data_IF_575942805869
#
_entry.id   IF_575942805869
#
_cell.length_a   1.000
_cell.length_b   1.000
_cell.length_c   1.000
_cell.angle_alpha   90.00
_cell.angle_beta   90.00
_cell.angle_gamma   90.00
#
_symmetry.space_group_name_H-M   'P 1'
#
loop_
_entity.id
_entity.type
_entity.pdbx_description
1 polymer ?
#
# COMPACT_ATOMS: atom_id res chain seq x y z
N UNK A 1 -59.87 -3.51 20.47
CA UNK A 1 -59.12 -3.26 19.03
C UNK A 1 -58.09 -1.95 19.45
N UNK A 2 -58.29 -1.38 20.51
CA UNK A 2 -56.81 -0.56 20.71
C UNK A 2 -55.97 -1.08 21.47
N UNK A 3 -55.96 -2.27 22.04
CA UNK A 3 -54.65 -2.99 22.77
C UNK A 3 -53.96 -3.45 21.66
N UNK A 4 -54.98 -4.33 20.81
CA UNK A 4 -54.06 -5.07 19.90
C UNK A 4 -53.12 -4.22 18.81
N UNK A 5 -53.60 -3.02 18.50
CA UNK A 5 -52.75 -1.66 18.28
C UNK A 5 -51.44 -1.51 19.08
N UNK A 6 -51.99 -1.64 20.67
CA UNK A 6 -50.41 -1.18 21.16
C UNK A 6 -49.40 -2.11 21.57
N UNK A 7 -49.80 -3.31 21.39
CA UNK A 7 -48.99 -4.58 21.47
C UNK A 7 -48.67 -4.39 19.62
N UNK A 8 -48.69 -4.44 18.49
CA UNK A 8 -48.01 -3.94 17.72
C UNK A 8 -47.19 -2.91 17.67
N UNK A 9 -47.50 -1.80 17.83
CA UNK A 9 -46.18 -0.37 18.41
C UNK A 9 -45.02 -1.32 19.29
N UNK A 10 -45.12 -1.82 20.20
CA UNK A 10 -43.95 -2.35 21.23
C UNK A 10 -43.83 -3.59 20.78
N UNK A 11 -43.91 -4.33 19.88
CA UNK A 11 -43.42 -5.11 18.73
C UNK A 11 -42.44 -4.48 17.24
N UNK A 12 -43.09 -3.53 17.12
CA UNK A 12 -42.77 -2.57 16.69
C UNK A 12 -41.31 -1.71 17.26
N UNK A 13 -41.44 -1.28 18.42
CA UNK A 13 -39.95 -0.38 18.25
C UNK A 13 -38.77 -1.16 19.20
N UNK A 14 -39.19 -2.47 19.45
CA UNK A 14 -38.00 -3.51 19.91
C UNK A 14 -37.49 -4.35 18.60
N UNK A 15 -38.17 -4.27 17.12
CA UNK A 15 -37.54 -4.68 15.88
C UNK A 15 -36.63 -3.78 15.61
N UNK A 16 -37.05 -2.33 15.63
CA UNK A 16 -36.48 -1.14 15.08
C UNK A 16 -35.18 -0.88 16.12
N UNK A 17 -35.29 -1.27 17.42
CA UNK A 17 -34.21 -0.89 18.45
C UNK A 17 -32.77 -2.35 17.84
N UNK A 18 -33.24 -3.39 17.70
CA UNK A 18 -32.36 -3.89 17.25
C UNK A 18 -32.35 -3.92 16.31
N UNK A 19 -32.46 -3.54 14.77
CA UNK A 19 -31.93 -3.15 13.50
C UNK A 19 -31.24 -1.89 13.78
N UNK A 20 -30.98 -1.28 14.58
CA UNK A 20 -30.36 0.25 14.97
C UNK A 20 -29.28 -0.02 15.50
N UNK A 21 -29.19 -1.32 16.88
CA UNK A 21 -28.19 -1.62 17.21
C UNK A 21 -27.18 -2.28 16.16
N UNK A 22 -27.79 -3.71 15.46
CA UNK A 22 -27.39 -4.07 14.29
C UNK A 22 -26.95 -3.49 12.89
N UNK A 23 -26.85 -2.42 12.86
CA UNK A 23 -26.67 -0.87 12.03
C UNK A 23 -25.38 -0.49 12.11
N UNK A 24 -25.19 -0.57 13.49
CA UNK A 24 -23.99 -0.16 14.30
C UNK A 24 -22.61 -0.57 13.94
N UNK A 25 -23.17 -1.94 14.66
CA UNK A 25 -22.47 -3.16 14.83
C UNK A 25 -21.53 -2.86 13.26
N UNK A 26 -22.43 -3.03 12.09
CA UNK A 26 -21.91 -3.52 10.88
C UNK A 26 -20.86 -2.20 10.06
N UNK A 27 -21.38 -1.09 10.56
CA UNK A 27 -20.80 0.08 10.15
C UNK A 27 -19.68 -0.12 11.47
N UNK A 28 -19.45 -0.49 12.47
CA UNK A 28 -18.40 -0.90 13.07
C UNK A 28 -17.26 -1.28 12.73
N UNK A 29 -17.74 -2.84 11.89
CA UNK A 29 -17.32 -3.73 11.17
C UNK A 29 -16.19 -3.47 9.94
N UNK A 30 -17.22 -2.48 8.96
CA UNK A 30 -16.85 -1.70 8.66
C UNK A 30 -15.87 -1.05 8.24
N UNK A 31 -15.26 0.32 8.94
CA UNK A 31 -14.71 0.38 9.44
C UNK A 31 -13.20 -0.22 9.78
N UNK A 32 -13.89 -1.37 10.76
CA UNK A 32 -12.09 -2.03 11.06
C UNK A 32 -11.34 -3.15 9.75
N UNK A 33 -12.79 -2.98 8.60
CA UNK A 33 -12.52 -4.10 7.69
C UNK A 33 -11.41 -2.70 6.52
N UNK A 34 -12.25 -1.70 6.57
CA UNK A 34 -11.50 -0.52 5.56
C UNK A 34 -9.82 -0.40 6.19
N UNK A 35 -9.96 -0.04 7.54
CA UNK A 35 -8.39 0.03 7.94
C UNK A 35 -7.72 -1.48 7.72
N UNK A 36 -7.88 -2.59 7.96
CA UNK A 36 -6.92 -3.45 7.48
C UNK A 36 -6.56 -3.68 6.04
N UNK A 37 -7.93 -3.26 5.17
CA UNK A 37 -7.45 -2.88 3.87
C UNK A 37 -6.72 -2.04 3.76
N UNK A 38 -6.48 -0.81 3.96
CA UNK A 38 -5.43 0.26 3.81
C UNK A 38 -4.36 -0.82 4.21
N UNK A 39 -3.97 -1.09 5.16
CA UNK A 39 -2.62 -1.80 5.37
C UNK A 39 -2.42 -3.10 5.09
N UNK A 40 -3.12 -3.77 4.89
CA UNK A 40 -2.73 -4.73 3.46
C UNK A 40 -2.33 -4.29 2.25
N UNK A 41 -3.11 -2.86 1.70
CA UNK A 41 -2.79 -2.46 0.65
C UNK A 41 -1.07 -1.25 0.29
N UNK A 42 -1.57 -1.11 1.68
CA UNK A 42 0.62 -0.77 1.60
C UNK A 42 1.69 -1.28 1.78
N UNK A 43 1.38 -2.52 2.69
CA UNK A 43 2.37 -3.40 2.71
C UNK A 43 2.12 -4.67 1.27
N UNK A 44 1.27 -4.68 0.12
CA UNK A 44 1.76 -4.97 -1.10
C UNK A 44 1.98 -4.21 -2.16
N UNK A 45 1.41 -3.17 -2.33
CA UNK A 45 1.46 -2.35 -3.38
C UNK A 45 2.65 -1.95 -3.53
N UNK A 46 3.86 -2.16 -3.17
CA UNK A 46 5.15 -1.41 -3.49
C UNK A 46 5.03 0.18 -3.35
N UNK A 47 3.73 0.83 -2.36
CA UNK A 47 3.64 2.12 -2.93
C UNK A 47 4.32 2.20 -1.06
N UNK A 48 4.53 1.33 0.02
CA UNK A 48 5.27 1.58 1.05
C UNK A 48 6.07 1.11 0.52
N UNK A 49 7.05 0.88 0.10
CA UNK A 49 8.20 0.42 -0.11
C UNK A 49 9.05 1.94 -0.73
N UNK A 50 8.28 2.28 -1.83
CA UNK A 50 8.57 3.47 -2.69
C UNK A 50 8.41 4.61 -1.73
N UNK A 51 7.58 4.79 -0.97
CA UNK A 51 6.98 6.45 0.41
C UNK A 51 8.45 5.93 1.30
N UNK A 52 8.81 5.31 1.57
CA UNK A 52 10.15 5.15 2.78
C UNK A 52 11.29 4.86 2.66
N UNK A 53 11.96 4.60 1.48
CA UNK A 53 13.34 4.30 0.61
C UNK A 53 13.19 5.51 0.06
N UNK A 54 12.26 5.58 -0.74
CA UNK A 54 12.84 6.90 -2.26
C UNK A 54 13.66 8.24 -1.57
N UNK A 55 13.60 8.45 -0.44
CA UNK A 55 13.99 9.61 -0.03
C UNK A 55 15.62 9.20 0.34
N UNK A 56 16.03 7.66 0.42
CA UNK A 56 17.77 7.38 0.69
C UNK A 56 17.96 6.45 -0.83
N UNK A 57 16.97 6.44 -1.64
CA UNK A 57 17.55 5.64 -2.97
C UNK A 57 17.03 6.62 -4.17
N UNK A 58 18.58 6.71 -5.27
CA UNK A 58 17.95 6.97 -6.65
C UNK A 58 17.33 6.18 -7.32
N UNK A 59 16.25 6.39 -8.28
CA UNK A 59 15.48 5.73 -9.13
C UNK A 59 15.62 6.09 -10.33
N UNK A 60 15.40 5.04 -11.18
CA UNK A 60 15.93 4.79 -12.97
C UNK A 60 14.89 4.75 -13.27
N UNK A 61 14.13 4.51 -14.48
CA UNK A 61 12.92 3.82 -14.84
C UNK A 61 13.56 3.91 -16.48
N UNK A 62 13.08 2.93 -17.10
CA UNK A 62 13.32 2.66 -18.73
C UNK A 62 14.61 2.45 -19.04
N UNK A 63 14.98 1.44 -17.82
CA UNK A 63 16.31 1.63 -17.73
C UNK A 63 16.37 -0.51 -19.19
N UNK A 64 16.84 0.03 -19.91
CA UNK A 64 17.21 -1.34 -20.88
C UNK A 64 18.14 -2.52 -20.12
N UNK A 65 17.94 -3.44 -19.65
CA UNK A 65 18.60 -4.57 -19.47
C UNK A 65 18.15 -6.02 -20.14
N UNK A 66 19.63 -6.56 -20.18
CA UNK A 66 19.69 -8.02 -21.10
C UNK A 66 19.67 -9.26 -19.62
N UNK A 67 18.50 -10.42 -20.09
CA UNK A 67 19.01 -11.24 -19.44
C UNK A 67 20.17 -11.44 -18.49
N UNK A 68 20.49 -11.44 -17.41
CA UNK A 68 22.11 -12.05 -16.76
C UNK A 68 22.89 -11.16 -17.12
N UNK A 69 22.67 -9.67 -16.81
CA UNK A 69 23.27 -8.23 -16.73
C UNK A 69 23.17 -8.63 -15.83
N UNK A 70 25.11 -7.97 -14.83
CA UNK A 70 24.81 -7.45 -13.98
C UNK A 70 24.24 -5.76 -13.30
N UNK A 71 23.50 -6.07 -12.78
CA UNK A 71 22.91 -4.48 -11.93
C UNK A 71 23.70 -3.07 -11.88
N UNK A 72 24.46 -3.62 -11.48
CA UNK A 72 25.59 -2.88 -10.50
C UNK A 72 26.60 -2.27 -11.99
N UNK A 73 26.75 -3.48 -12.55
CA UNK A 73 27.49 -2.51 -14.03
C UNK A 73 26.68 -1.49 -14.55
N UNK A 74 25.23 -1.81 -14.72
CA UNK A 74 24.36 -1.05 -15.46
C UNK A 74 24.21 0.19 -15.23
N UNK A 75 23.86 0.35 -13.64
CA UNK A 75 23.81 1.19 -12.99
C UNK A 75 25.03 2.52 -12.70
N UNK A 76 26.40 1.37 -12.99
CA UNK A 76 27.60 2.19 -12.93
C UNK A 76 28.33 2.83 -13.57
N UNK A 77 27.69 2.12 -15.28
CA UNK A 77 27.68 2.61 -16.25
C UNK A 77 27.13 4.21 -16.55
N UNK A 78 25.68 3.93 -16.35
CA UNK A 78 24.97 5.28 -16.52
C UNK A 78 25.33 6.08 -15.96
N UNK A 79 25.78 6.23 -14.48
CA UNK A 79 26.18 7.03 -13.17
C UNK A 79 27.05 7.54 -13.50
N UNK A 80 28.34 6.69 -14.09
CA UNK A 80 29.59 7.26 -14.48
C UNK A 80 29.78 8.24 -16.21
N UNK A 81 29.00 7.85 -16.52
CA UNK A 81 28.49 8.93 -17.80
C UNK A 81 28.22 10.15 -17.48
N UNK A 82 27.00 10.30 -16.67
CA UNK A 82 26.04 11.04 -16.16
C UNK A 82 27.37 11.80 -15.21
N UNK A 83 27.84 11.58 -14.44
CA UNK A 83 29.28 12.16 -13.32
C UNK A 83 30.07 12.71 -14.05
N UNK A 84 30.77 12.11 -15.04
CA UNK A 84 31.86 12.01 -15.71
C UNK A 84 33.16 11.66 -15.16
N UNK A 85 32.82 10.40 -14.35
CA UNK A 85 34.06 10.35 -13.21
C UNK A 85 34.19 8.10 -13.66
N UNK A 86 34.86 7.69 -13.29
CA UNK A 86 35.08 6.23 -13.87
C UNK A 86 34.10 5.14 -13.05
N UNK A 87 33.71 4.37 -14.13
CA UNK A 87 32.93 2.98 -13.21
C UNK A 87 33.67 2.84 -12.15
N UNK A 88 34.63 2.69 -11.85
CA UNK A 88 35.14 2.20 -10.61
C UNK A 88 34.83 2.94 -9.51
N UNK A 89 34.97 4.12 -9.60
CA UNK A 89 34.40 5.40 -8.45
C UNK A 89 32.90 5.64 -7.80
N UNK A 90 32.31 4.62 -9.21
CA UNK A 90 30.85 5.24 -9.11
C UNK A 90 31.04 3.73 -8.31
N UNK A 91 31.43 2.62 -8.50
CA UNK A 91 30.96 1.45 -8.01
C UNK A 91 31.57 1.72 -6.34
N UNK A 92 32.54 2.22 -6.27
CA UNK A 92 33.31 2.25 -5.05
C UNK A 92 32.13 2.90 -3.78
N UNK A 93 31.60 3.91 -4.83
CA UNK A 93 30.10 4.65 -4.26
C UNK A 93 29.11 4.13 -3.34
N UNK A 94 29.10 3.55 -4.48
CA UNK A 94 27.53 2.19 -4.52
C UNK A 94 27.46 1.47 -3.04
N UNK A 95 26.31 1.88 -2.31
CA UNK A 95 26.26 0.41 -1.54
C UNK A 95 25.24 -0.61 -2.09
N UNK A 96 23.70 -0.76 -1.82
CA UNK A 96 22.74 -1.52 -2.38
C UNK A 96 22.21 -1.05 -3.78
N UNK A 97 21.79 -2.12 -4.56
CA UNK A 97 20.97 -1.86 -6.02
C UNK A 97 20.18 -2.87 -6.35
N UNK A 98 19.23 -2.53 -6.68
CA UNK A 98 17.85 -3.84 -6.91
C UNK A 98 16.80 -3.28 -7.93
N UNK A 99 16.37 -3.88 -8.33
CA UNK A 99 15.17 -4.38 -9.28
C UNK A 99 13.44 -4.26 -8.69
N UNK A 100 13.13 -3.14 -8.92
CA UNK A 100 11.91 -2.80 -8.71
C UNK A 100 10.60 -3.18 -9.59
N UNK A 101 10.13 -4.50 -9.27
CA UNK A 101 8.86 -4.94 -10.24
C UNK A 101 7.56 -3.93 -9.70
N UNK A 102 7.25 -2.95 -10.85
CA UNK A 102 5.96 -2.65 -10.00
C UNK A 102 4.62 -3.26 -11.25
#
# INVERSE_FOLDING_TARGET
KVENLQQMIQQYDVRIKKIEEEDIQRDKRMGEMDTRLTEVERDKSGLGWEMDRSEFYLRFQNVEEEKGEDLVEVMANILAEAFEITIEKVKDGMDETFRVYT
#
